data_IF_668414669064
#
_entry.id   IF_668414669064
#
_cell.length_a   1.000
_cell.length_b   1.000
_cell.length_c   1.000
_cell.angle_alpha   90.00
_cell.angle_beta   90.00
_cell.angle_gamma   90.00
#
_symmetry.space_group_name_H-M   'P 1'
#
loop_
_entity.id
_entity.type
_entity.pdbx_description
1 polymer ?
#
# COMPACT_ATOMS: atom_id res chain seq x y z
N UNK A 1 6.53 12.31 30.60
CA UNK A 1 6.34 11.25 29.86
C UNK A 1 7.42 11.00 29.35
N UNK A 2 8.58 9.78 29.27
CA UNK A 2 9.77 9.93 28.30
C UNK A 2 9.00 8.72 27.02
N UNK A 3 8.75 9.22 26.00
CA UNK A 3 8.41 8.92 24.54
C UNK A 3 9.46 7.82 24.78
N UNK A 4 8.97 6.69 24.64
CA UNK A 4 9.61 5.28 24.45
C UNK A 4 10.43 4.98 23.05
N UNK A 5 11.54 5.01 22.74
CA UNK A 5 12.04 5.40 21.32
C UNK A 5 11.50 3.60 21.04
N UNK A 6 11.23 3.76 19.79
CA UNK A 6 10.62 2.97 19.02
C UNK A 6 11.49 2.69 17.62
N UNK A 7 11.57 0.95 17.06
CA UNK A 7 11.55 1.06 15.80
C UNK A 7 10.80 0.88 14.86
N UNK A 8 10.92 2.52 14.09
CA UNK A 8 10.07 2.74 13.19
C UNK A 8 10.04 1.86 11.35
N UNK A 9 9.04 1.50 11.03
CA UNK A 9 9.01 1.60 9.73
C UNK A 9 8.34 1.79 8.64
N UNK A 10 8.76 2.19 7.71
CA UNK A 10 8.29 2.86 6.49
C UNK A 10 7.80 1.82 5.52
N UNK A 11 6.54 1.58 5.31
CA UNK A 11 5.24 1.00 4.15
C UNK A 11 5.72 1.78 3.19
N UNK A 12 6.00 1.16 2.21
CA UNK A 12 5.65 2.01 0.97
C UNK A 12 4.40 1.00 0.22
N UNK A 13 3.00 1.76 0.10
CA UNK A 13 1.91 0.98 -0.81
C UNK A 13 2.14 1.46 -2.13
N UNK A 14 2.08 0.51 -3.17
CA UNK A 14 2.03 1.19 -4.88
C UNK A 14 0.37 1.68 -4.67
N UNK A 15 0.63 2.27 -6.12
CA UNK A 15 -1.11 2.12 -6.56
C UNK A 15 -2.08 1.73 -7.17
N UNK A 16 -1.13 0.74 -7.24
CA UNK A 16 -1.80 -0.88 -7.53
C UNK A 16 -2.23 -1.90 -6.01
N UNK A 17 -1.51 -1.30 -5.15
CA UNK A 17 -2.16 -2.57 -4.29
C UNK A 17 -3.49 -2.46 -3.48
N UNK A 18 -3.94 -3.39 -3.47
CA UNK A 18 -5.17 -3.81 -2.70
C UNK A 18 -5.36 -2.87 -1.36
N UNK A 19 -4.38 -2.32 -1.11
CA UNK A 19 -4.47 -1.24 0.46
C UNK A 19 -5.42 0.04 0.30
N UNK A 20 -5.17 0.39 -1.36
CA UNK A 20 -5.20 1.80 -1.96
C UNK A 20 -7.60 1.38 -2.39
N UNK A 21 -7.77 2.53 -1.91
CA UNK A 21 -9.33 1.76 -2.75
C UNK A 21 -9.46 3.11 -4.01
N UNK A 22 -10.20 2.68 -4.69
CA UNK A 22 -10.53 3.09 -6.31
C UNK A 22 -12.15 3.22 -6.01
N UNK A 23 -12.79 3.97 -5.40
CA UNK A 23 -14.55 3.46 -5.79
C UNK A 23 -15.31 3.13 -6.71
N UNK A 24 -14.58 4.06 -7.71
CA UNK A 24 -15.29 3.79 -9.06
C UNK A 24 -13.84 4.03 -10.06
N UNK A 25 -13.33 2.58 -10.23
CA UNK A 25 -12.00 2.26 -11.17
C UNK A 25 -12.56 3.00 -12.21
N UNK A 26 -13.04 3.13 -13.24
CA UNK A 26 -13.29 3.64 -14.30
C UNK A 26 -13.02 5.21 -14.24
N UNK A 27 -12.75 5.80 -13.41
CA UNK A 27 -12.55 7.20 -13.65
C UNK A 27 -11.28 7.35 -13.70
N UNK A 28 -10.33 6.13 -13.36
CA UNK A 28 -8.73 6.11 -13.43
C UNK A 28 -8.38 5.66 -14.49
N UNK A 29 -7.21 5.52 -14.98
CA UNK A 29 -6.37 5.35 -16.15
C UNK A 29 -4.77 4.61 -15.54
N UNK A 30 -4.83 3.65 -15.50
CA UNK A 30 -3.20 3.16 -15.56
C UNK A 30 -2.61 2.78 -16.80
N UNK A 31 -1.68 2.67 -16.26
CA UNK A 31 -0.61 1.65 -17.53
C UNK A 31 -0.93 0.02 -17.50
N UNK A 32 -1.09 -0.71 -18.12
CA UNK A 32 -0.73 -2.11 -18.00
C UNK A 32 0.72 -2.63 -18.19
N UNK A 33 0.80 -3.34 -16.73
CA UNK A 33 1.88 -3.58 -16.44
C UNK A 33 2.19 -4.74 -16.89
N UNK A 34 1.19 -5.58 -17.23
CA UNK A 34 1.77 -7.02 -18.09
C UNK A 34 1.94 -6.80 -19.58
N UNK A 35 1.57 -5.82 -20.50
CA UNK A 35 2.06 -4.90 -21.64
C UNK A 35 3.67 -5.21 -22.10
N UNK A 36 4.74 -5.74 -21.21
CA UNK A 36 5.83 -5.44 -21.16
C UNK A 36 6.59 -4.77 -21.24
N UNK A 37 7.78 -4.78 -21.00
CA UNK A 37 8.75 -3.55 -20.18
C UNK A 37 8.37 -1.66 -21.14
N UNK A 38 8.06 -1.36 -20.36
CA UNK A 38 7.94 0.18 -21.58
C UNK A 38 8.90 1.25 -20.42
N UNK A 39 10.09 1.76 -21.40
CA UNK A 39 10.83 2.48 -20.89
C UNK A 39 10.70 3.61 -20.44
N UNK A 40 9.48 4.70 -20.90
CA UNK A 40 8.63 5.71 -20.23
C UNK A 40 7.90 5.60 -19.06
N UNK A 41 7.80 4.56 -18.45
CA UNK A 41 7.23 4.09 -17.22
C UNK A 41 8.49 3.93 -16.05
N UNK A 42 9.58 4.25 -16.24
CA UNK A 42 10.56 3.92 -15.44
C UNK A 42 11.04 5.05 -14.16
N UNK A 43 9.78 6.41 -14.25
CA UNK A 43 9.83 7.37 -13.68
C UNK A 43 8.90 7.21 -12.60
N UNK A 44 8.12 5.84 -12.54
CA UNK A 44 7.35 5.87 -11.88
C UNK A 44 7.26 4.33 -11.30
N UNK A 45 7.13 4.39 -9.79
CA UNK A 45 7.18 3.21 -9.01
C UNK A 45 7.05 2.05 -9.25
N UNK A 46 7.18 0.91 -9.31
CA UNK A 46 7.20 -0.38 -9.83
C UNK A 46 6.14 -0.37 -11.49
N UNK A 47 6.72 1.23 -11.88
CA UNK A 47 6.34 0.95 -13.58
C UNK A 47 4.81 1.51 -13.65
N UNK A 48 3.86 1.75 -12.63
CA UNK A 48 2.35 2.12 -12.53
C UNK A 48 2.07 3.16 -12.00
N UNK A 49 1.13 3.82 -12.44
CA UNK A 49 0.54 4.83 -11.41
C UNK A 49 -1.12 5.04 -11.58
N UNK A 50 -1.83 5.83 -10.68
CA UNK A 50 -3.39 6.10 -11.07
C UNK A 50 -3.69 7.42 -11.48
N UNK A 51 -3.76 8.20 -12.84
CA UNK A 51 -4.59 8.88 -12.96
C UNK A 51 -6.04 9.11 -13.18
N UNK A 52 -6.56 10.34 -12.88
CA UNK A 52 -7.65 10.45 -13.15
C UNK A 52 -7.86 12.00 -14.34
N UNK A 53 -8.56 12.49 -14.48
CA UNK A 53 -8.95 14.15 -14.81
C UNK A 53 -10.61 14.05 -14.51
N UNK A 54 -11.24 13.25 -13.62
CA UNK A 54 -12.46 13.26 -13.30
C UNK A 54 -12.57 13.84 -12.50
N UNK A 55 -13.35 15.47 -12.31
CA UNK A 55 -13.47 16.04 -11.22
C UNK A 55 -14.53 15.00 -10.51
N UNK A 56 -13.99 14.83 -9.03
CA UNK A 56 -14.76 14.04 -8.23
C UNK A 56 -14.23 12.65 -7.44
N UNK A 57 -13.54 12.17 -9.04
CA UNK A 57 -13.02 11.00 -8.73
C UNK A 57 -12.08 11.14 -7.12
N UNK A 58 -11.73 9.89 -6.51
CA UNK A 58 -11.30 10.07 -5.17
C UNK A 58 -10.89 8.44 -5.28
N UNK A 59 -10.05 8.20 -3.84
CA UNK A 59 -9.36 7.38 -3.42
C UNK A 59 -9.26 7.30 -1.85
N UNK A 60 -9.07 6.43 -1.88
CA UNK A 60 -9.31 5.88 -0.41
C UNK A 60 -7.72 5.14 0.55
N UNK A 61 -7.24 5.47 1.41
CA UNK A 61 -6.26 4.49 1.96
C UNK A 61 -6.46 4.97 3.76
N UNK A 62 -6.71 3.42 4.67
CA UNK A 62 -7.03 3.32 6.06
C UNK A 62 -5.54 2.75 6.02
N UNK A 63 -4.79 3.43 6.96
CA UNK A 63 -3.36 2.91 7.99
C UNK A 63 -3.48 3.10 9.43
N UNK A 64 -2.93 2.47 10.30
CA UNK A 64 -2.64 2.91 11.44
C UNK A 64 -0.82 2.94 11.66
N UNK A 65 -1.12 3.93 12.19
CA UNK A 65 0.71 4.70 11.96
C UNK A 65 0.74 6.19 12.61
N UNK A 66 1.83 6.59 12.47
CA UNK A 66 2.00 8.03 12.66
C UNK A 66 2.50 8.72 11.95
N UNK A 67 2.95 8.68 10.60
CA UNK A 67 3.39 9.41 9.51
C UNK A 67 2.39 9.18 7.68
N UNK A 68 1.93 9.89 7.34
CA UNK A 68 1.27 9.61 5.60
C UNK A 68 2.26 10.58 4.91
N UNK A 69 2.60 10.05 3.72
CA UNK A 69 3.24 10.87 2.22
C UNK A 69 2.18 10.34 1.25
N UNK A 70 2.43 11.14 0.20
CA UNK A 70 1.64 10.99 -0.92
C UNK A 70 2.56 11.71 -2.01
N UNK A 71 2.59 10.47 -2.87
CA UNK A 71 3.49 11.19 -4.11
C UNK A 71 2.80 10.49 -5.44
N UNK A 72 3.54 11.53 -6.60
CA UNK A 72 2.81 11.37 -7.71
C UNK A 72 2.97 12.19 -8.52
N UNK A 73 2.47 12.73 -9.63
CA UNK A 73 2.99 13.55 -10.28
C UNK A 73 2.17 15.38 -10.04
N UNK A 74 3.14 16.27 -10.66
CA UNK A 74 3.12 18.03 -10.54
C UNK A 74 2.85 18.38 -12.08
N UNK A 75 2.66 19.28 -12.77
CA UNK A 75 2.92 20.08 -14.10
C UNK A 75 1.66 20.63 -14.49
N UNK A 76 1.87 21.36 -15.22
CA UNK A 76 0.55 21.86 -16.58
C UNK A 76 -0.37 21.53 -16.12
N UNK A 77 -0.23 20.60 -16.63
CA UNK A 77 -1.74 19.51 -16.66
C UNK A 77 -2.38 19.29 -15.25
N UNK A 78 -2.07 19.49 -14.28
CA UNK A 78 -2.13 18.88 -13.02
C UNK A 78 -3.37 20.20 -12.51
N UNK A 79 -4.59 19.55 -11.88
CA UNK A 79 -5.03 20.28 -10.89
C UNK A 79 -5.28 20.76 -9.57
N UNK A 80 -5.98 20.92 -8.98
CA UNK A 80 -6.65 21.33 -7.45
C UNK A 80 -6.91 19.82 -6.68
N UNK A 81 -6.76 19.39 -5.61
CA UNK A 81 -7.48 18.25 -4.80
C UNK A 81 -7.34 18.25 -3.46
N UNK A 82 -8.04 17.86 -2.66
CA UNK A 82 -9.19 17.95 -1.59
C UNK A 82 -7.96 16.51 -1.10
N UNK A 83 -6.93 16.69 0.51
CA UNK A 83 -6.83 15.61 1.07
C UNK A 83 -7.82 15.64 2.46
N UNK A 84 -8.65 14.67 2.90
CA UNK A 84 -9.04 14.40 4.00
C UNK A 84 -8.60 13.26 4.75
N UNK A 85 -8.00 13.88 6.31
CA UNK A 85 -7.71 12.72 7.14
C UNK A 85 -8.73 13.18 8.17
N UNK A 86 -9.61 12.03 8.29
CA UNK A 86 -10.11 11.75 9.58
C UNK A 86 -11.12 12.97 9.87
N UNK A 87 -11.88 13.22 8.83
CA UNK A 87 -12.88 14.45 7.91
C UNK A 87 -11.89 15.86 8.41
N UNK A 88 -10.61 16.00 8.45
CA UNK A 88 -9.73 17.51 8.47
C UNK A 88 -9.37 17.40 6.32
N UNK A 89 -10.23 18.17 6.14
CA UNK A 89 -9.62 17.90 4.60
C UNK A 89 -8.82 19.82 4.52
N UNK A 90 -8.14 19.54 3.77
CA UNK A 90 -7.14 20.47 3.15
C UNK A 90 -7.25 20.97 1.48
N UNK A 91 -7.65 21.56 0.85
CA UNK A 91 -7.08 22.21 -0.58
C UNK A 91 -6.05 22.45 -1.48
N UNK A 92 -5.54 21.41 -1.95
CA UNK A 92 -3.96 21.66 -2.55
C UNK A 92 -4.16 21.88 -3.72
N UNK A 93 -2.85 22.14 -4.79
CA UNK A 93 -2.83 21.87 -6.10
C UNK A 93 -1.40 21.23 -6.56
N UNK A 94 -1.61 20.21 -7.43
CA UNK A 94 -0.54 19.56 -8.06
C UNK A 94 0.13 20.17 -9.49
N UNK A 95 -1.18 21.41 -9.63
CA UNK A 95 -0.09 22.23 -10.79
C UNK A 95 1.18 22.93 -10.73
N UNK A 96 1.81 22.57 -11.47
CA UNK A 96 3.30 23.37 -11.91
C UNK A 96 3.53 23.69 -13.00
N UNK A 97 4.39 24.91 -13.12
CA UNK A 97 5.05 25.19 -14.70
C UNK A 97 5.81 24.09 -15.36
N UNK A 98 6.46 22.73 -14.83
CA UNK A 98 7.39 21.97 -15.29
C UNK A 98 6.82 20.59 -14.70
N UNK A 99 6.67 19.83 -15.67
CA UNK A 99 6.07 18.15 -15.01
C UNK A 99 7.43 18.09 -14.02
N UNK A 100 6.81 17.26 -13.04
CA UNK A 100 7.60 16.37 -12.11
C UNK A 100 7.11 15.07 -11.14
N UNK A 101 7.60 13.76 -11.89
CA UNK A 101 7.41 12.75 -11.61
C UNK A 101 7.90 12.24 -9.77
N UNK A 102 7.14 11.41 -8.97
CA UNK A 102 8.01 11.26 -7.55
C UNK A 102 7.46 12.28 -6.75
N UNK A 103 6.94 13.38 -7.50
CA UNK A 103 6.43 14.64 -6.83
C UNK A 103 6.17 13.86 -5.19
N UNK A 104 6.50 15.05 -4.40
CA UNK A 104 5.64 15.00 -2.70
C UNK A 104 4.33 15.74 -2.96
N UNK A 105 3.05 15.33 -3.13
CA UNK A 105 1.87 16.16 -3.00
C UNK A 105 1.21 16.40 -1.74
N UNK A 106 1.50 15.74 -0.45
CA UNK A 106 1.31 15.86 0.83
C UNK A 106 1.90 15.30 1.68
N UNK A 107 2.07 15.61 3.29
CA UNK A 107 2.47 14.95 4.11
C UNK A 107 2.34 14.71 5.27
N UNK A 108 1.52 14.27 5.98
CA UNK A 108 1.79 14.59 7.59
C UNK A 108 2.23 14.18 8.45
N UNK A 109 2.91 14.51 9.71
CA UNK A 109 3.77 13.54 10.41
C UNK A 109 3.20 14.06 11.75
N UNK A 110 3.88 13.07 12.93
CA UNK A 110 3.28 13.37 14.12
C UNK A 110 1.88 13.38 14.34
N UNK A 111 1.34 12.32 13.29
CA UNK A 111 -0.36 11.83 13.93
C UNK A 111 -0.53 10.93 14.90
N UNK A 112 -1.07 11.24 15.89
CA UNK A 112 -1.60 10.14 17.01
C UNK A 112 -1.35 8.31 16.46
N UNK A 113 -0.78 7.84 16.90
CA UNK A 113 -0.80 6.78 16.50
C UNK A 113 -2.11 5.62 16.74
N UNK A 114 -2.83 5.79 15.93
CA UNK A 114 -4.72 5.20 15.38
C UNK A 114 -4.57 5.07 14.56
N UNK A 115 -5.12 4.46 14.01
CA UNK A 115 -6.12 4.30 12.77
C UNK A 115 -7.17 5.81 12.46
N UNK A 116 -6.46 6.01 11.07
CA UNK A 116 -6.59 7.08 9.98
C UNK A 116 -7.31 6.54 8.91
N UNK A 117 -8.21 7.36 8.41
CA UNK A 117 -8.56 7.01 7.12
C UNK A 117 -8.32 8.35 6.30
N UNK A 118 -7.82 8.50 5.14
CA UNK A 118 -7.74 9.32 4.20
C UNK A 118 -7.99 8.98 2.54
N UNK A 119 -9.18 10.30 2.64
CA UNK A 119 -9.77 10.56 1.24
C UNK A 119 -8.62 11.36 0.23
N UNK A 120 -8.71 11.10 -1.03
CA UNK A 120 -7.79 12.00 -1.98
C UNK A 120 -8.99 12.22 -2.82
N UNK A 121 -9.40 13.53 -3.24
CA UNK A 121 -10.49 13.93 -4.43
C UNK A 121 -9.89 14.93 -5.32
N UNK A 122 -9.70 14.60 -6.63
CA UNK A 122 -9.98 15.25 -7.66
C UNK A 122 -10.85 16.88 -7.63
N UNK A 123 -10.08 17.55 -7.61
CA UNK A 123 -11.43 19.27 -7.84
C UNK A 123 -11.13 19.46 -9.12
N UNK A 124 -10.43 19.44 -9.85
CA UNK A 124 -10.30 19.90 -11.20
C UNK A 124 -9.66 21.59 -11.31
N UNK A 125 -9.64 21.97 -12.44
CA UNK A 125 -9.16 23.00 -11.94
C UNK A 125 -9.92 24.39 -11.16
N UNK A 126 -9.28 24.68 -10.20
CA UNK A 126 -9.59 25.69 -9.11
C UNK A 126 -9.11 27.07 -9.09
N UNK A 127 -8.43 27.07 -9.95
CA UNK A 127 -7.72 28.63 -10.61
C UNK A 127 -7.61 28.84 -11.69
N UNK A 128 -7.10 29.39 -12.22
CA UNK A 128 -7.05 30.02 -13.35
C UNK A 128 -5.76 29.58 -14.45
N UNK A 129 -5.72 28.85 -14.98
CA UNK A 129 -5.03 27.88 -15.84
C UNK A 129 -4.27 26.53 -15.01
N UNK A 130 -5.11 26.19 -14.10
CA UNK A 130 -5.20 24.72 -13.87
C UNK A 130 -5.46 23.96 -14.52
N UNK A 131 -4.49 22.79 -14.64
CA UNK A 131 -5.00 21.67 -15.82
C UNK A 131 -6.27 21.01 -14.49
N UNK A 132 -6.15 19.52 -15.49
CA UNK A 132 -7.71 18.40 -14.64
C UNK A 132 -6.90 17.77 -14.09
N UNK A 133 -5.89 17.10 -14.05
CA UNK A 133 -5.48 15.97 -12.94
C UNK A 133 -5.07 16.13 -12.17
N UNK A 134 -4.77 14.64 -11.79
CA UNK A 134 -4.36 14.48 -10.27
C UNK A 134 -3.69 12.99 -10.57
N UNK A 135 -2.48 12.54 -10.62
CA UNK A 135 -1.64 11.09 -10.64
C UNK A 135 -1.39 10.97 -9.35
N UNK A 136 -1.53 9.85 -8.62
CA UNK A 136 -1.01 8.82 -7.70
C UNK A 136 0.28 7.73 -7.51
N UNK A 137 1.19 7.93 -7.81
CA UNK A 137 2.24 7.08 -8.02
C UNK A 137 2.30 5.85 -6.60
N UNK A 138 2.37 6.46 -5.27
CA UNK A 138 2.76 5.46 -4.14
C UNK A 138 2.54 6.39 -3.02
N UNK A 139 2.14 5.42 -1.97
CA UNK A 139 1.74 6.41 -0.82
C UNK A 139 2.93 5.78 0.22
N UNK A 140 3.38 5.94 1.03
CA UNK A 140 3.90 5.78 2.16
C UNK A 140 3.60 6.10 3.72
N UNK A 141 3.28 5.07 4.68
CA UNK A 141 3.24 5.15 5.78
C UNK A 141 4.14 4.52 7.24
N UNK A 142 4.64 5.51 8.12
CA UNK A 142 5.02 4.69 9.49
C UNK A 142 4.49 4.12 10.59
N UNK A 143 4.84 3.09 10.73
CA UNK A 143 4.27 2.48 11.82
C UNK A 143 5.47 1.87 12.81
N UNK A 144 5.43 1.35 13.97
CA UNK A 144 6.19 1.16 14.98
C UNK A 144 6.01 -0.59 15.38
N UNK A 145 7.16 -0.94 15.13
CA UNK A 145 7.53 -2.47 15.03
C UNK A 145 8.01 -3.12 16.57
N UNK A 146 8.86 -2.50 16.68
CA UNK A 146 9.57 -2.67 17.71
C UNK A 146 10.01 -1.84 19.00
N UNK A 147 10.82 -2.04 20.53
CA UNK A 147 11.43 -1.31 21.18
C UNK A 147 12.48 -0.62 20.17
N UNK A 148 13.23 0.82 20.48
CA UNK A 148 14.53 1.00 20.39
C UNK A 148 15.84 0.18 20.40
N UNK A 149 16.79 -0.48 19.11
CA UNK A 149 17.13 -1.04 19.53
C UNK A 149 17.36 -2.74 19.56
N UNK A 150 15.78 -3.00 19.24
CA UNK A 150 15.38 -4.27 19.17
C UNK A 150 15.77 -4.70 17.48
N UNK A 151 16.32 -6.23 16.86
CA UNK A 151 15.90 -6.88 15.54
C UNK A 151 15.20 -6.79 15.74
N UNK A 152 14.67 -6.67 13.85
CA UNK A 152 13.72 -7.52 13.07
C UNK A 152 14.28 -9.18 12.31
N UNK A 153 13.52 -9.99 12.25
CA UNK A 153 13.97 -10.84 11.57
C UNK A 153 12.91 -11.00 10.58
N UNK A 154 13.05 -10.90 9.11
CA UNK A 154 12.36 -11.03 8.13
C UNK A 154 12.52 -12.91 7.86
N UNK A 155 10.95 -13.47 7.96
CA UNK A 155 10.64 -14.86 7.46
C UNK A 155 9.37 -14.69 6.02
N UNK A 156 9.69 -15.32 5.13
CA UNK A 156 8.93 -15.21 3.68
C UNK A 156 8.25 -16.81 4.16
N UNK A 157 7.16 -16.81 4.17
CA UNK A 157 6.22 -18.33 3.59
C UNK A 157 6.48 -18.04 2.08
N UNK A 158 6.06 -19.25 1.69
CA UNK A 158 5.62 -19.50 0.31
C UNK A 158 4.28 -20.16 0.44
N UNK A 159 3.62 -19.99 -0.54
CA UNK A 159 1.99 -20.23 -0.69
C UNK A 159 2.08 -22.41 -0.53
N UNK A 160 2.90 -22.92 -0.53
CA UNK A 160 3.45 -24.30 -0.64
C UNK A 160 3.53 -24.40 1.54
N UNK A 161 4.23 -23.33 2.12
CA UNK A 161 4.54 -23.80 3.90
C UNK A 161 3.38 -24.34 4.06
N UNK A 162 4.18 -25.66 5.21
CA UNK A 162 2.85 -26.41 5.79
C UNK A 162 2.03 -26.02 6.89
N UNK A 163 2.83 -24.59 7.28
CA UNK A 163 1.61 -23.94 8.18
C UNK A 163 0.52 -23.23 7.86
N UNK A 164 0.58 -22.80 6.12
CA UNK A 164 -0.73 -22.53 5.43
C UNK A 164 -1.55 -23.41 5.48
N UNK A 165 -3.51 -23.04 6.00
CA UNK A 165 -4.43 -24.53 5.68
C UNK A 165 -5.22 -23.66 4.82
N UNK A 166 -5.65 -24.55 4.04
CA UNK A 166 -6.17 -24.04 2.70
C UNK A 166 -7.66 -24.91 3.24
N UNK A 167 -8.46 -24.31 2.79
CA UNK A 167 -9.99 -24.79 3.25
C UNK A 167 -10.93 -24.61 1.18
N UNK A 168 -11.73 -25.37 1.02
CA UNK A 168 -12.36 -25.36 -0.37
C UNK A 168 -11.19 -25.43 -1.53
N UNK A 169 -11.14 -25.34 -2.77
CA UNK A 169 -10.44 -25.51 -4.07
C UNK A 169 -9.14 -24.81 -4.30
N UNK A 170 -8.05 -24.95 -3.64
CA UNK A 170 -7.12 -24.06 -4.65
C UNK A 170 -6.01 -24.79 -5.74
N UNK A 171 -5.52 -24.53 -6.42
CA UNK A 171 -4.78 -24.84 -7.59
C UNK A 171 -3.72 -24.14 -7.54
N UNK A 172 -2.32 -25.04 -7.82
CA UNK A 172 -1.18 -24.40 -7.73
C UNK A 172 -1.24 -23.73 -9.16
N UNK A 173 -0.01 -22.14 -9.31
CA UNK A 173 -0.46 -21.59 -10.65
C UNK A 173 1.06 -22.62 -11.37
N UNK A 174 0.83 -21.73 -12.62
CA UNK A 174 2.00 -22.21 -13.65
C UNK A 174 3.39 -21.49 -12.80
N UNK A 175 4.64 -21.80 -13.40
CA UNK A 175 5.76 -21.27 -12.73
C UNK A 175 6.09 -20.11 -13.78
N UNK A 176 6.34 -19.18 -12.38
CA UNK A 176 6.31 -17.46 -12.81
C UNK A 176 7.35 -16.95 -11.78
N UNK A 177 9.10 -16.67 -12.36
CA UNK A 177 9.73 -15.99 -12.03
C UNK A 177 9.74 -14.94 -11.66
N UNK A 178 8.35 -14.35 -11.45
CA UNK A 178 8.01 -12.96 -10.53
C UNK A 178 7.25 -13.41 -9.29
N UNK A 179 7.05 -14.56 -8.97
CA UNK A 179 6.63 -14.55 -7.83
C UNK A 179 7.75 -15.22 -7.37
N UNK A 180 7.46 -15.30 -5.85
CA UNK A 180 8.36 -15.73 -4.30
C UNK A 180 8.07 -17.13 -4.84
N UNK A 181 9.55 -17.59 -4.75
CA UNK A 181 9.79 -19.56 -4.33
C UNK A 181 9.28 -19.53 -6.47
N UNK A 182 9.24 -19.20 -7.27
CA UNK A 182 8.38 -18.84 -8.31
C UNK A 182 7.04 -19.61 -9.31
N UNK A 183 6.24 -19.58 -7.72
CA UNK A 183 4.81 -20.37 -8.14
C UNK A 183 3.73 -19.36 -7.13
N UNK A 184 2.86 -19.52 -7.77
CA UNK A 184 1.49 -18.96 -6.65
C UNK A 184 -0.05 -20.19 -6.52
N UNK A 185 -0.27 -19.76 -5.45
CA UNK A 185 -1.74 -20.92 -5.36
C UNK A 185 -2.85 -19.65 -5.76
N UNK A 186 -4.07 -20.52 -6.23
CA UNK A 186 -5.33 -19.38 -6.74
C UNK A 186 -6.15 -20.64 -6.38
N UNK A 187 -7.42 -19.63 -6.36
CA UNK A 187 -9.22 -20.14 -5.93
C UNK A 187 -9.53 -18.97 -6.46
N UNK A 188 -10.70 -19.44 -7.09
CA UNK A 188 -12.32 -18.65 -7.71
C UNK A 188 -13.69 -19.72 -6.69
N UNK A 189 -12.96 -19.93 -5.85
CA UNK A 189 -14.43 -21.09 -5.13
C UNK A 189 -14.87 -19.91 -4.07
N UNK A 190 -16.10 -20.10 -4.01
CA UNK A 190 -16.63 -19.29 -2.99
C UNK A 190 -16.52 -19.85 -1.66
N UNK A 191 -16.14 -18.78 -0.85
CA UNK A 191 -15.73 -19.17 0.34
C UNK A 191 -14.64 -19.68 0.68
N UNK A 192 -13.47 -20.15 -0.33
CA UNK A 192 -12.62 -20.78 -0.39
C UNK A 192 -11.73 -19.90 0.34
N UNK A 193 -10.59 -20.19 0.99
CA UNK A 193 -10.10 -19.55 2.40
C UNK A 193 -8.43 -20.15 2.60
N UNK A 194 -7.85 -19.53 2.94
CA UNK A 194 -6.11 -19.33 3.45
C UNK A 194 -6.20 -19.16 4.89
N UNK A 195 -5.39 -20.29 5.81
CA UNK A 195 -5.33 -19.27 7.31
C UNK A 195 -3.96 -19.60 7.77
N UNK A 196 -2.84 -18.62 8.81
CA UNK A 196 -2.12 -18.84 9.11
C UNK A 196 -2.28 -18.17 10.98
N UNK A 197 -1.77 -19.12 11.09
CA UNK A 197 -1.49 -19.05 12.98
C UNK A 197 -0.31 -18.40 12.71
N UNK A 198 0.37 -17.33 13.31
CA UNK A 198 2.15 -16.96 13.49
C UNK A 198 2.10 -15.86 14.71
N UNK A 199 3.46 -16.01 14.41
CA UNK A 199 3.72 -14.49 16.34
C UNK A 199 5.35 -14.11 15.18
N UNK A 200 4.51 -12.55 14.99
CA UNK A 200 5.33 -11.80 14.54
C UNK A 200 4.74 -10.50 14.74
N UNK A 201 5.77 -9.11 15.03
CA UNK A 201 4.74 -7.90 15.25
C UNK A 201 4.42 -7.19 13.77
N UNK A 202 4.31 -7.88 12.49
CA UNK A 202 3.62 -7.58 11.17
C UNK A 202 4.02 -8.63 10.64
N UNK A 203 2.90 -8.71 9.39
CA UNK A 203 2.53 -9.68 8.30
C UNK A 203 2.20 -8.90 7.11
N UNK A 204 2.84 -8.86 5.77
CA UNK A 204 2.32 -8.98 4.59
C UNK A 204 2.08 -10.08 4.01
N UNK A 205 0.56 -10.01 3.13
CA UNK A 205 0.12 -10.83 2.28
C UNK A 205 0.56 -10.54 0.92
N UNK A 206 1.22 -11.34 0.05
CA UNK A 206 1.31 -11.11 -1.25
C UNK A 206 0.82 -11.44 -2.51
N UNK A 207 0.27 -11.53 -3.53
CA UNK A 207 -0.36 -12.03 -4.65
C UNK A 207 -0.10 -10.95 -5.89
N UNK A 208 -0.96 -11.48 -6.97
CA UNK A 208 -1.40 -10.51 -8.25
C UNK A 208 -2.45 -9.81 -7.90
N UNK A 209 -2.84 -8.54 -8.78
CA UNK A 209 -4.16 -8.29 -9.44
C UNK A 209 -4.18 -8.36 -10.86
N UNK A 210 -5.13 -9.13 -11.14
CA UNK A 210 -5.44 -8.93 -12.81
C UNK A 210 -7.17 -8.69 -12.70
N UNK A 211 -7.26 -8.33 -13.87
CA UNK A 211 -8.84 -8.36 -13.94
C UNK A 211 -10.30 -9.10 -14.14
N UNK A 212 -9.04 -10.41 -13.98
CA UNK A 212 -10.31 -11.35 -13.51
C UNK A 212 -10.51 -11.80 -11.67
N UNK A 213 -9.43 -10.85 -11.04
CA UNK A 213 -10.11 -10.83 -9.49
C UNK A 213 -10.90 -10.07 -9.18
N UNK A 214 -11.15 -10.73 -7.79
CA UNK A 214 -12.66 -10.28 -7.40
C UNK A 214 -11.79 -9.48 -5.86
N UNK A 215 -13.41 -9.48 -5.27
CA UNK A 215 -13.33 -9.00 -3.67
C UNK A 215 -12.66 -10.17 -2.94
N UNK A 216 -12.13 -9.80 -2.04
CA UNK A 216 -11.90 -10.43 -0.54
C UNK A 216 -11.94 -10.71 0.21
N UNK A 217 -11.49 -11.05 1.74
CA UNK A 217 -11.77 -10.07 2.93
C UNK A 217 -10.51 -10.75 3.77
N UNK A 218 -10.07 -9.76 4.37
CA UNK A 218 -8.96 -10.69 5.68
C UNK A 218 -9.77 -10.47 6.65
N UNK A 219 -9.11 -11.46 7.87
CA UNK A 219 -9.72 -11.20 9.55
C UNK A 219 -8.53 -11.84 9.61
N UNK A 220 -8.03 -10.48 10.83
CA UNK A 220 -7.16 -10.63 11.68
C UNK A 220 -7.15 -11.05 13.18
N UNK A 221 -7.11 -12.29 14.14
CA UNK A 221 -7.52 -12.44 15.24
C UNK A 221 -9.00 -12.84 15.78
N UNK A 222 -9.52 -13.44 14.30
CA UNK A 222 -11.55 -13.70 14.38
C UNK A 222 -12.25 -12.20 14.07
N UNK A 223 -11.31 -11.47 14.05
CA UNK A 223 -11.90 -9.83 14.22
C UNK A 223 -13.11 -9.54 12.88
N UNK A 224 -13.74 -8.60 12.91
CA UNK A 224 -14.61 -8.71 11.65
C UNK A 224 -13.75 -8.38 10.51
N UNK A 225 -14.02 -9.13 9.39
CA UNK A 225 -13.49 -9.09 8.18
C UNK A 225 -13.19 -7.94 7.56
N UNK A 226 -12.17 -7.87 7.30
CA UNK A 226 -11.81 -6.42 6.05
C UNK A 226 -12.14 -6.89 4.69
N UNK A 227 -12.67 -5.90 3.99
CA UNK A 227 -12.79 -6.38 1.94
C UNK A 227 -11.76 -5.64 1.61
N UNK A 228 -11.39 -6.04 0.78
CA UNK A 228 -10.26 -5.58 -0.76
C UNK A 228 -10.81 -6.47 -1.58
N UNK A 229 -10.18 -5.64 -2.45
CA UNK A 229 -10.48 -5.73 -3.89
C UNK A 229 -8.72 -6.25 -4.91
N UNK A 230 -8.67 -7.49 -5.30
CA UNK A 230 -7.89 -7.82 -6.38
C UNK A 230 -7.86 -7.34 -7.99
N UNK A 231 -9.00 -6.60 -8.24
CA UNK A 231 -9.46 -6.18 -9.20
C UNK A 231 -7.69 -5.34 -10.08
N UNK A 232 -7.26 -5.26 -11.19
CA UNK A 232 -6.76 -4.31 -11.97
C UNK A 232 -7.21 -3.52 -12.06
N UNK A 233 -6.36 -1.99 -12.43
CA UNK A 233 -6.82 -0.68 -12.43
C UNK A 233 -6.82 -0.40 -13.85
N UNK A 234 -6.56 -1.07 -14.71
CA UNK A 234 -6.97 -0.67 -16.07
C UNK A 234 -8.13 -0.51 -16.43
N UNK A 235 -9.09 -1.31 -16.01
CA UNK A 235 -10.26 -1.04 -16.75
C UNK A 235 -10.42 -2.25 -17.66
N UNK A 236 -11.15 -2.92 -17.29
CA UNK A 236 -11.06 -4.30 -18.41
C UNK A 236 -12.53 -4.92 -18.65
N UNK A 237 -12.43 -6.10 -19.51
CA UNK A 237 -13.21 -6.86 -19.41
C UNK A 237 -12.69 -7.99 -18.53
N UNK A 238 -13.57 -8.87 -17.55
CA UNK A 238 -13.14 -10.18 -17.23
C UNK A 238 -12.33 -11.15 -18.07
N UNK A 239 -11.00 -10.72 -18.25
CA UNK A 239 -10.15 -11.12 -18.95
C UNK A 239 -8.90 -11.42 -18.56
N UNK A 240 -7.62 -12.10 -19.06
CA UNK A 240 -6.46 -12.18 -18.10
C UNK A 240 -5.81 -11.18 -18.69
N UNK A 241 -5.76 -9.79 -18.54
CA UNK A 241 -5.18 -8.82 -19.08
C UNK A 241 -4.49 -7.68 -17.86
N UNK A 242 -3.75 -6.89 -17.76
CA UNK A 242 -3.33 -6.07 -16.78
C UNK A 242 -2.92 -6.92 -15.44
N UNK A 243 -2.13 -7.49 -15.43
CA UNK A 243 -1.78 -8.68 -14.17
C UNK A 243 -0.33 -7.95 -13.64
N UNK A 244 -0.64 -7.53 -12.57
CA UNK A 244 0.98 -7.00 -11.68
C UNK A 244 1.27 -7.69 -10.97
N UNK A 245 1.76 -8.88 -10.88
CA UNK A 245 2.55 -9.55 -9.94
C UNK A 245 2.80 -8.68 -8.82
N UNK A 246 2.98 -9.74 -7.47
CA UNK A 246 3.93 -9.18 -6.17
C UNK A 246 3.44 -7.71 -5.56
N UNK A 247 2.12 -8.01 -5.58
CA UNK A 247 1.03 -6.90 -4.83
C UNK A 247 0.93 -7.18 -3.37
N UNK A 248 0.66 -6.02 -2.52
CA UNK A 248 0.53 -6.35 -1.16
C UNK A 248 -1.05 -6.42 -1.26
N UNK A 249 -1.40 -7.52 -0.72
CA UNK A 249 -2.99 -7.71 -0.87
C UNK A 249 -3.39 -7.44 1.19
N UNK A 250 -2.47 -7.51 1.66
CA UNK A 250 -2.99 -7.16 3.41
C UNK A 250 -1.62 -6.76 3.70
N UNK A 251 -1.60 -5.75 4.84
CA UNK A 251 -0.24 -5.34 5.85
C UNK A 251 -1.46 -5.55 7.45
N UNK A 252 -0.45 -5.91 8.33
CA UNK A 252 -0.74 -5.30 9.38
C UNK A 252 0.46 -5.61 10.42
N UNK A 253 0.74 -4.16 11.29
CA UNK A 253 1.93 -4.15 11.77
C UNK A 253 1.21 -3.65 13.50
N UNK A 254 2.41 -3.42 14.46
CA UNK A 254 2.30 -3.07 15.68
C UNK A 254 1.44 -4.77 16.11
N UNK A 255 1.46 -5.64 16.04
CA UNK A 255 1.23 -6.56 16.84
C UNK A 255 1.91 -6.88 17.89
N UNK A 256 1.10 -7.40 18.92
CA UNK A 256 2.05 -7.61 20.15
C UNK A 256 2.37 -9.06 20.24
N UNK A 257 2.95 -9.81 21.56
CA UNK A 257 3.71 -10.65 22.00
C UNK A 257 2.76 -12.17 21.32
N UNK A 258 1.40 -12.01 21.85
CA UNK A 258 0.62 -13.47 21.73
C UNK A 258 0.80 -14.20 20.37
N UNK A 259 -0.16 -14.92 20.35
CA UNK A 259 -0.08 -15.67 19.10
C UNK A 259 -1.32 -15.31 18.03
N UNK A 260 -1.12 -14.58 17.12
CA UNK A 260 -1.91 -14.16 16.18
C UNK A 260 -2.28 -15.16 15.11
N UNK A 261 -3.90 -15.14 14.49
CA UNK A 261 -3.98 -15.78 13.08
C UNK A 261 -4.78 -14.67 12.03
N UNK A 262 -4.37 -15.19 11.16
CA UNK A 262 -5.34 -14.34 9.99
C UNK A 262 -5.99 -15.46 8.67
N UNK A 263 -6.90 -15.20 8.35
CA UNK A 263 -8.04 -15.62 7.21
C UNK A 263 -7.96 -15.11 6.39
N UNK A 264 -7.98 -15.47 5.19
CA UNK A 264 -8.02 -14.75 3.65
C UNK A 264 -8.81 -15.53 2.92
N UNK A 265 -10.11 -15.13 2.69
CA UNK A 265 -11.35 -15.58 1.68
C UNK A 265 -11.70 -14.85 0.49
N UNK A 266 -11.80 -15.77 -0.41
CA UNK A 266 -12.26 -15.14 -1.67
C UNK A 266 -13.54 -15.06 -1.71
N UNK A 267 -14.13 -13.92 -2.16
CA UNK A 267 -15.60 -13.75 -2.54
C UNK A 267 -15.42 -13.35 -4.09
N UNK A 268 -15.87 -14.58 -4.83
CA UNK A 268 -15.47 -14.54 -6.52
C UNK A 268 -16.97 -13.63 -7.13
N UNK A 269 -17.92 -13.55 -6.42
CA UNK A 269 -19.25 -12.84 -7.03
C UNK A 269 -20.18 -13.22 -8.29
N UNK A 270 -20.55 -13.05 -9.12
CA UNK A 270 -21.01 -13.72 -9.65
C UNK A 270 -20.26 -14.15 -10.74
N UNK A 271 -19.26 -13.52 -11.37
CA UNK A 271 -17.86 -13.55 -12.50
C UNK A 271 -17.15 -14.54 -11.70
N UNK A 272 -17.51 -15.66 -10.99
CA UNK A 272 -16.28 -16.57 -10.46
C UNK A 272 -15.10 -15.77 -10.40
N UNK A 273 -14.77 -14.60 -9.75
CA UNK A 273 -13.59 -14.25 -9.64
C UNK A 273 -12.39 -14.70 -8.81
N UNK A 274 -11.15 -14.53 -9.42
CA UNK A 274 -9.99 -15.09 -8.58
C UNK A 274 -9.34 -14.38 -7.40
N UNK A 275 -8.69 -15.04 -6.31
CA UNK A 275 -7.81 -14.57 -5.98
C UNK A 275 -6.30 -15.59 -5.73
N UNK A 276 -5.13 -14.81 -5.95
CA UNK A 276 -3.72 -16.07 -5.48
C UNK A 276 -2.97 -15.66 -4.68
N UNK A 277 -2.46 -16.36 -3.46
CA UNK A 277 -1.45 -15.70 -2.77
C UNK A 277 -0.34 -16.35 -3.90
N UNK A 278 0.86 -15.60 -3.41
CA UNK A 278 1.94 -15.80 -3.76
C UNK A 278 3.03 -16.47 -2.38
N UNK A 279 2.94 -14.89 -1.25
CA UNK A 279 3.62 -15.72 -0.28
C UNK A 279 2.76 -14.33 1.14
N UNK A 280 3.61 -15.20 2.15
CA UNK A 280 3.37 -13.99 3.13
C UNK A 280 5.12 -13.62 3.74
N UNK A 281 5.15 -12.62 4.19
CA UNK A 281 6.30 -12.36 5.13
C UNK A 281 5.60 -11.49 6.64
N UNK A 282 6.68 -12.30 7.20
CA UNK A 282 6.43 -11.78 8.59
C UNK A 282 7.89 -11.33 9.26
N UNK A 283 7.49 -10.28 10.07
CA UNK A 283 8.58 -9.14 10.57
C UNK A 283 8.61 -9.82 12.14
N UNK A 284 9.76 -10.77 12.92
CA UNK A 284 9.73 -11.16 14.47
C UNK A 284 10.72 -9.99 14.60
N UNK A 285 10.48 -9.46 15.80
CA UNK A 285 11.18 -8.53 16.43
C UNK A 285 11.78 -9.54 17.67
N UNK A 286 12.86 -9.09 17.92
CA UNK A 286 13.74 -9.78 19.28
C UNK A 286 13.15 -9.60 20.90
N UNK A 287 12.36 -8.27 20.65
CA UNK A 287 11.80 -7.41 21.88
C UNK A 287 10.54 -7.46 21.04
N UNK A 288 9.09 -7.44 21.78
CA UNK A 288 8.16 -6.85 21.67
C UNK A 288 7.83 -5.65 21.88
N UNK A 289 7.32 -4.48 21.32
CA UNK A 289 6.75 -3.31 22.29
C UNK A 289 5.72 -3.58 23.22
N UNK A 290 5.97 -3.56 24.48
CA UNK A 290 5.10 -3.76 25.55
C UNK A 290 2.89 -3.39 25.27
N UNK A 291 2.23 -3.76 26.03
CA UNK A 291 0.81 -3.73 25.95
C UNK A 291 0.94 -1.77 26.54
N UNK A 292 1.29 -1.22 25.58
CA UNK A 292 0.96 0.53 25.83
C UNK A 292 -0.76 0.73 24.84
N UNK A 293 -1.03 0.15 25.83
CA UNK A 293 -2.99 1.55 26.24
C UNK A 293 -2.73 2.87 25.43
N UNK A 294 -2.97 3.39 23.91
CA UNK A 294 -2.95 4.31 23.92
C UNK A 294 -1.63 5.61 24.61
N UNK A 295 -0.99 5.63 23.82
CA UNK A 295 -0.07 7.18 23.98
C UNK A 295 -0.87 7.97 23.30
N UNK A 296 -1.82 8.97 23.62
CA UNK A 296 -2.36 10.06 23.00
C UNK A 296 -1.57 11.49 22.66
N UNK A 297 -1.04 11.44 21.78
CA UNK A 297 -0.14 12.70 21.11
C UNK A 297 -0.93 13.88 21.83
N UNK A 298 -0.14 14.55 22.95
CA UNK A 298 -1.23 15.99 23.04
C UNK A 298 -0.86 16.46 21.86
N UNK A 299 -2.45 17.00 21.65
CA UNK A 299 -3.21 17.80 20.65
C UNK A 299 -2.08 19.51 20.64
N UNK A 300 -1.01 20.20 19.89
CA UNK A 300 -0.43 21.04 19.91
C UNK A 300 -0.64 21.39 18.61
N UNK A 301 -1.38 21.61 17.98
CA UNK A 301 -2.44 22.65 16.84
C UNK A 301 -2.06 23.76 16.98
N UNK A 302 -0.47 24.45 16.90
CA UNK A 302 0.27 25.56 17.08
C UNK A 302 -1.00 25.98 15.86
N UNK A 303 -1.28 27.41 15.24
CA UNK A 303 -1.60 27.91 14.78
C UNK A 303 -0.54 28.87 14.74
N UNK A 304 0.28 28.81 13.28
CA UNK A 304 1.23 29.77 13.21
C UNK A 304 1.07 30.51 12.23
N UNK A 305 0.59 31.87 12.02
CA UNK A 305 0.51 32.86 10.76
C UNK A 305 2.04 33.34 10.46
N UNK A 306 2.06 33.11 9.24
CA UNK A 306 3.06 33.82 8.12
C UNK A 306 4.05 34.73 8.80
N UNK A 307 5.78 34.06 8.72
CA UNK A 307 6.76 35.03 9.08
C UNK A 307 7.92 33.95 7.82
N UNK A 308 8.41 35.10 7.30
CA UNK A 308 9.20 34.38 6.36
C UNK A 308 10.66 34.37 7.25
N UNK A 309 11.18 33.48 7.47
CA UNK A 309 12.69 33.62 7.44
C UNK A 309 13.36 32.59 6.79
N UNK A 310 14.91 32.15 6.41
CA UNK A 310 15.89 31.48 5.20
C UNK A 310 16.31 30.42 5.88
N UNK A 311 15.78 29.27 4.80
CA UNK A 311 16.33 27.85 5.16
C UNK A 311 17.50 27.87 5.97
N UNK A 312 17.59 27.11 6.71
CA UNK A 312 19.15 26.08 7.01
C UNK A 312 19.03 24.47 7.30
N UNK A 313 19.59 24.17 6.57
CA UNK A 313 19.47 22.70 6.38
C UNK A 313 19.96 21.50 7.75
N UNK A 314 18.39 20.89 7.89
CA UNK A 314 19.11 20.15 9.05
C UNK A 314 19.72 18.73 8.43
N UNK A 315 20.64 18.73 9.31
CA UNK A 315 21.66 17.01 8.66
C UNK A 315 20.55 16.33 9.58
N UNK A 316 20.86 14.94 7.73
CA UNK A 316 20.45 13.99 7.73
C UNK A 316 21.20 13.17 8.66
N UNK A 317 20.38 12.44 9.46
CA UNK A 317 20.22 11.26 10.16
C UNK A 317 20.17 9.69 9.53
N UNK A 318 21.15 8.19 9.71
CA UNK A 318 20.65 7.45 8.65
C UNK A 318 19.81 6.84 8.70
N UNK A 319 19.18 7.20 7.08
CA UNK A 319 18.58 6.31 6.38
C UNK A 319 18.63 4.99 6.88
N UNK A 320 18.00 4.34 7.28
CA UNK A 320 18.15 2.90 6.63
C UNK A 320 17.12 2.00 6.09
N UNK A 321 17.53 2.16 4.99
CA UNK A 321 16.86 1.28 3.36
C UNK A 321 17.07 0.76 3.64
N UNK A 322 16.01 -0.43 4.34
CA UNK A 322 15.58 -2.10 3.93
C UNK A 322 15.36 -1.56 2.67
N UNK A 323 16.57 -2.32 1.57
CA UNK A 323 15.65 -2.49 0.26
C UNK A 323 15.14 -3.97 0.72
N UNK A 324 13.74 -4.22 0.31
CA UNK A 324 13.35 -5.53 0.16
C UNK A 324 14.27 -6.24 -0.75
N UNK A 325 14.90 -7.24 -0.35
CA UNK A 325 15.65 -8.30 -0.75
C UNK A 325 14.67 -9.48 -1.01
N UNK A 326 13.41 -9.14 -1.42
CA UNK A 326 13.20 -10.79 -2.01
C UNK A 326 12.81 -10.72 -3.57
N UNK A 327 13.76 -11.32 -4.10
CA UNK A 327 13.98 -11.98 -5.22
C UNK A 327 14.27 -10.61 -6.31
N UNK A 328 15.87 -10.32 -6.42
CA UNK A 328 16.41 -10.13 -7.39
C UNK A 328 17.57 -10.73 -7.56
N UNK A 329 17.61 -12.06 -8.02
CA UNK A 329 18.80 -13.22 -8.65
C UNK A 329 18.28 -13.54 -10.54
N UNK A 330 19.07 -12.81 -11.14
CA UNK A 330 19.58 -13.25 -12.83
C UNK A 330 18.87 -11.97 -13.44
N UNK A 331 18.44 -11.26 -13.50
CA UNK A 331 18.22 -10.46 -15.10
C UNK A 331 20.05 -10.18 -15.41
N UNK A 332 21.07 -10.51 -16.73
CA UNK A 332 22.35 -10.16 -17.33
C UNK A 332 21.81 -9.13 -17.57
N UNK A 333 23.10 -7.81 -17.42
CA UNK A 333 22.97 -6.45 -18.10
C UNK A 333 23.51 -7.26 -19.77
N UNK A 334 22.84 -7.11 -20.36
CA UNK A 334 23.74 -6.91 -22.17
C UNK A 334 22.67 -5.71 -22.44
N UNK A 335 24.19 -4.90 -23.21
CA UNK A 335 24.12 -3.44 -23.53
C UNK A 335 22.99 -3.55 -24.76
#
# INVERSE_FOLDING_TARGET
>A
MHDVAVTKFNLTVDDFDSLITYPVQSQWTTPDPSAGRNPALAEWFDETFHRTNVTGASFSFGFKGSEFFLYGAAGPAFGSYEIDIDGHAEELSAHAAQNASEHLLFHARRLPYTTHIVTVTNLGPRRRGDGTDLLVDFLQTTVDLAPAGATLTNTTLEETDPRLVYTGNWTENVFNPLFSGGFSRFTNGDGASVSLNFSATAIFIFGDKTDRHGLYTVALDGGAPQTFNGVSGCGGAFAHACEKDNTLAYFAANLDARPHSVTVTNIPGALGAFFDLDAIVLLTPSEYLGDHEGHGYEDTLVARTSGASRAASPVSGPLLLMFFFALYFLRPFHK
#
